data_IF_371756947335
#
_entry.id   IF_371756947335
#
_cell.length_a   1.000
_cell.length_b   1.000
_cell.length_c   1.000
_cell.angle_alpha   90.00
_cell.angle_beta   90.00
_cell.angle_gamma   90.00
#
_symmetry.space_group_name_H-M   'P 1'
#
loop_
_entity.id
_entity.type
_entity.pdbx_description
1 polymer ?
#
# COMPACT_ATOMS: atom_id res chain seq x y z
N UNK A 1 -41.88 -26.57 -17.48
CA UNK A 1 -42.07 -25.30 -17.56
C UNK A 1 -41.64 -24.97 -19.19
N UNK A 2 -42.48 -24.44 -19.71
CA UNK A 2 -42.37 -24.27 -21.12
C UNK A 2 -41.27 -23.13 -21.71
N UNK A 3 -40.42 -23.56 -22.85
CA UNK A 3 -39.43 -21.93 -23.02
C UNK A 3 -40.14 -20.87 -23.00
N UNK A 4 -41.05 -20.30 -23.44
CA UNK A 4 -41.74 -19.12 -22.91
C UNK A 4 -41.81 -18.86 -21.79
N UNK A 5 -42.64 -20.05 -20.69
CA UNK A 5 -42.64 -19.20 -19.07
C UNK A 5 -40.97 -19.00 -19.10
N UNK A 6 -39.98 -20.07 -18.74
CA UNK A 6 -38.90 -19.77 -18.94
C UNK A 6 -38.42 -18.34 -18.91
N UNK A 7 -38.48 -18.06 -20.78
CA UNK A 7 -37.73 -16.70 -21.11
C UNK A 7 -39.01 -15.58 -19.91
N UNK A 8 -39.65 -15.58 -20.08
CA UNK A 8 -40.80 -14.69 -18.92
C UNK A 8 -40.28 -14.55 -17.33
N UNK A 9 -39.92 -15.89 -16.71
CA UNK A 9 -39.45 -15.39 -15.29
C UNK A 9 -38.34 -15.64 -15.58
N UNK A 10 -37.19 -15.26 -16.22
CA UNK A 10 -35.67 -14.92 -16.38
C UNK A 10 -35.22 -14.16 -17.42
N UNK A 11 -35.19 -12.72 -17.32
CA UNK A 11 -35.12 -12.31 -19.22
C UNK A 11 -33.80 -12.05 -19.26
N UNK A 12 -33.79 -12.40 -20.64
CA UNK A 12 -32.42 -12.71 -21.26
C UNK A 12 -31.37 -14.08 -21.01
N UNK A 13 -32.30 -15.23 -20.73
CA UNK A 13 -32.18 -16.78 -20.32
C UNK A 13 -31.84 -17.15 -21.90
N UNK A 14 -31.47 -17.72 -22.87
CA UNK A 14 -31.35 -18.56 -24.51
C UNK A 14 -31.98 -19.84 -23.63
N UNK A 15 -32.76 -19.91 -24.47
CA UNK A 15 -33.99 -21.15 -24.80
C UNK A 15 -33.53 -21.55 -26.28
N UNK A 16 -33.27 -22.91 -26.12
CA UNK A 16 -33.42 -23.54 -27.44
C UNK A 16 -34.32 -24.61 -27.47
N UNK A 17 -35.08 -24.96 -28.30
CA UNK A 17 -35.46 -26.47 -28.74
C UNK A 17 -34.43 -27.58 -28.60
N UNK A 18 -34.73 -28.92 -28.62
CA UNK A 18 -33.47 -30.06 -28.87
C UNK A 18 -33.08 -29.86 -30.32
N UNK A 19 -34.13 -29.22 -31.69
CA UNK A 19 -33.28 -29.10 -32.53
C UNK A 19 -31.82 -28.48 -32.91
N UNK A 20 -31.34 -27.71 -31.52
CA UNK A 20 -30.26 -26.81 -31.56
C UNK A 20 -28.57 -27.92 -31.46
N UNK A 21 -29.38 -29.20 -31.15
CA UNK A 21 -28.41 -30.14 -30.94
C UNK A 21 -27.65 -30.54 -32.44
N UNK A 22 -28.42 -30.33 -33.37
CA UNK A 22 -28.32 -31.14 -35.07
C UNK A 22 -26.94 -30.39 -35.58
N UNK A 23 -26.65 -28.98 -35.57
CA UNK A 23 -26.44 -28.49 -35.84
C UNK A 23 -25.15 -27.34 -34.50
N UNK A 24 -24.80 -28.19 -33.65
CA UNK A 24 -24.00 -27.53 -32.28
C UNK A 24 -22.74 -27.11 -32.69
N UNK A 25 -21.88 -27.93 -33.50
CA UNK A 25 -21.05 -27.72 -33.61
C UNK A 25 -20.31 -26.16 -34.65
N UNK A 26 -21.85 -25.62 -35.39
CA UNK A 26 -21.36 -24.92 -36.24
C UNK A 26 -21.97 -23.50 -35.43
N UNK A 27 -22.78 -23.89 -34.61
CA UNK A 27 -23.21 -22.99 -33.47
C UNK A 27 -21.95 -22.10 -32.81
N UNK A 28 -21.87 -20.85 -32.85
CA UNK A 28 -21.16 -20.17 -32.09
C UNK A 28 -21.49 -20.11 -30.37
N UNK A 29 -22.76 -20.54 -29.73
CA UNK A 29 -22.70 -20.73 -28.83
C UNK A 29 -22.27 -22.06 -27.69
N UNK A 30 -21.86 -23.06 -28.53
CA UNK A 30 -21.09 -23.77 -28.43
C UNK A 30 -19.20 -24.20 -28.55
N UNK A 31 -18.79 -22.83 -28.80
CA UNK A 31 -17.59 -22.73 -29.26
C UNK A 31 -16.74 -22.13 -28.06
N UNK A 32 -15.98 -23.31 -26.93
CA UNK A 32 -15.50 -23.01 -25.98
C UNK A 32 -14.22 -23.21 -26.44
N UNK A 33 -13.66 -22.45 -25.53
CA UNK A 33 -12.27 -22.68 -25.88
C UNK A 33 -11.56 -24.40 -25.58
N UNK A 34 -10.47 -24.59 -26.50
CA UNK A 34 -9.96 -25.63 -26.28
C UNK A 34 -9.16 -25.67 -25.02
N UNK A 35 -9.89 -27.49 -24.17
CA UNK A 35 -9.14 -27.79 -23.44
C UNK A 35 -9.02 -29.66 -23.82
N UNK A 36 -7.51 -29.57 -24.82
CA UNK A 36 -6.78 -30.83 -25.20
C UNK A 36 -6.42 -31.92 -23.68
N UNK A 37 -5.92 -31.01 -23.09
CA UNK A 37 -5.33 -31.87 -21.70
C UNK A 37 -6.07 -31.75 -20.65
N UNK A 38 -7.22 -31.64 -20.90
CA UNK A 38 -8.48 -31.37 -19.46
C UNK A 38 -8.36 -30.86 -18.43
N UNK A 39 -7.35 -29.65 -18.29
CA UNK A 39 -6.95 -29.13 -17.14
C UNK A 39 -8.70 -28.89 -16.59
N UNK A 40 -9.45 -28.14 -17.12
CA UNK A 40 -10.99 -27.68 -16.53
C UNK A 40 -11.47 -28.75 -15.52
N UNK A 41 -11.34 -29.83 -16.43
CA UNK A 41 -12.08 -31.20 -15.62
C UNK A 41 -11.43 -31.34 -14.44
N UNK A 42 -10.07 -31.78 -14.60
CA UNK A 42 -8.99 -31.79 -13.32
C UNK A 42 -9.31 -30.53 -11.99
N UNK A 43 -9.45 -29.32 -12.97
CA UNK A 43 -9.78 -28.54 -11.54
C UNK A 43 -11.57 -28.89 -11.03
N UNK A 44 -12.34 -29.56 -11.51
CA UNK A 44 -13.43 -30.01 -11.60
C UNK A 44 -13.23 -30.70 -10.29
N UNK A 45 -12.90 -31.78 -10.30
CA UNK A 45 -12.36 -33.22 -9.84
C UNK A 45 -12.09 -32.71 -8.19
N UNK A 46 -11.08 -31.80 -8.34
CA UNK A 46 -11.05 -31.26 -6.88
C UNK A 46 -11.82 -30.38 -6.33
N UNK A 47 -12.66 -29.84 -7.35
CA UNK A 47 -14.16 -29.65 -6.50
C UNK A 47 -14.85 -30.32 -5.55
N UNK A 48 -15.05 -31.18 -6.89
CA UNK A 48 -15.84 -32.41 -6.33
C UNK A 48 -15.65 -33.19 -5.41
N UNK A 49 -14.27 -33.68 -5.26
CA UNK A 49 -13.36 -34.15 -3.99
C UNK A 49 -13.75 -33.90 -2.97
N UNK A 50 -13.42 -32.31 -2.86
CA UNK A 50 -14.07 -31.44 -1.50
C UNK A 50 -15.23 -31.60 -1.12
N UNK A 51 -16.44 -31.54 -2.20
CA UNK A 51 -17.70 -31.45 -1.70
C UNK A 51 -17.73 -32.35 -0.71
N UNK A 52 -16.97 -33.79 -1.38
CA UNK A 52 -17.83 -35.37 -1.13
C UNK A 52 -17.09 -35.16 0.33
N UNK A 53 -15.58 -34.68 0.81
CA UNK A 53 -15.39 -34.78 2.01
C UNK A 53 -15.99 -34.18 2.93
N UNK A 54 -16.35 -32.65 2.95
CA UNK A 54 -17.29 -31.85 3.49
C UNK A 54 -18.21 -32.48 3.71
N UNK A 55 -19.36 -33.56 3.02
CA UNK A 55 -20.27 -34.24 3.18
C UNK A 55 -20.05 -35.26 4.16
N UNK A 56 -19.05 -35.75 4.11
CA UNK A 56 -18.52 -36.92 4.85
C UNK A 56 -18.41 -36.90 6.37
N UNK A 57 -17.72 -35.65 6.57
CA UNK A 57 -17.23 -34.81 7.82
C UNK A 57 -18.39 -34.70 8.38
N UNK A 58 -19.34 -33.92 8.20
CA UNK A 58 -20.29 -32.93 8.70
C UNK A 58 -19.55 -31.62 9.57
N UNK A 59 -20.44 -30.86 10.27
CA UNK A 59 -20.24 -30.05 11.38
C UNK A 59 -20.23 -28.98 10.93
N UNK A 60 -18.96 -28.18 11.68
CA UNK A 60 -18.86 -26.74 11.41
C UNK A 60 -18.30 -26.77 10.03
N UNK A 61 -18.47 -25.74 9.24
CA UNK A 61 -18.10 -24.86 8.00
C UNK A 61 -16.86 -24.72 8.15
N UNK A 62 -16.45 -23.99 9.36
CA UNK A 62 -15.09 -23.39 9.50
C UNK A 62 -13.95 -24.18 9.85
N UNK A 63 -14.70 -25.25 10.85
CA UNK A 63 -13.36 -26.43 11.49
C UNK A 63 -12.65 -27.44 9.80
N UNK A 64 -14.01 -27.08 8.87
CA UNK A 64 -13.38 -28.08 7.57
C UNK A 64 -12.45 -27.31 6.73
N UNK A 65 -13.03 -25.84 6.70
CA UNK A 65 -11.94 -25.20 6.38
C UNK A 65 -9.97 -25.26 6.59
N UNK A 66 -10.34 -25.02 8.39
CA UNK A 66 -9.26 -24.71 9.32
C UNK A 66 -7.92 -26.31 8.86
N UNK A 67 -9.11 -27.78 8.60
CA UNK A 67 -8.45 -28.69 8.38
C UNK A 67 -7.98 -28.96 6.06
N UNK A 68 -8.48 -28.12 5.66
CA UNK A 68 -8.06 -27.89 4.31
C UNK A 68 -6.69 -27.41 4.44
N UNK A 69 -5.85 -26.67 4.85
CA UNK A 69 -5.08 -25.93 4.29
C UNK A 69 -4.82 -25.17 3.78
N UNK A 70 -5.61 -23.80 3.33
CA UNK A 70 -6.05 -23.23 2.27
C UNK A 70 -4.72 -22.16 2.19
N UNK A 71 -3.80 -22.36 1.62
CA UNK A 71 -2.56 -21.47 0.62
C UNK A 71 -3.20 -20.41 -0.28
N UNK A 72 -2.56 -19.15 -0.03
CA UNK A 72 -2.73 -18.07 -0.69
C UNK A 72 -1.32 -17.33 -1.06
N UNK A 73 -1.34 -16.74 -2.39
CA UNK A 73 -0.03 -15.84 -2.48
C UNK A 73 -0.22 -14.75 -3.87
N UNK A 74 0.36 -13.69 -3.14
CA UNK A 74 0.05 -12.82 -4.14
C UNK A 74 1.29 -12.63 -5.13
N UNK A 75 0.37 -11.99 -6.46
CA UNK A 75 1.76 -11.93 -7.32
C UNK A 75 1.59 -10.74 -8.10
N UNK A 76 2.73 -9.54 -8.65
CA UNK A 76 2.17 -8.81 -9.06
C UNK A 76 3.01 -8.70 -10.42
N UNK A 77 3.37 -9.68 -10.91
CA UNK A 77 3.84 -9.32 -12.51
C UNK A 77 2.40 -9.92 -13.88
N UNK A 78 1.13 -9.16 -13.50
CA UNK A 78 -0.03 -9.31 -14.07
C UNK A 78 0.67 -9.46 -15.57
N UNK A 79 1.70 -8.68 -15.78
CA UNK A 79 1.91 -8.89 -17.27
C UNK A 79 2.01 -10.11 -18.06
N UNK A 80 2.78 -11.01 -17.40
CA UNK A 80 2.83 -12.19 -17.22
C UNK A 80 1.97 -13.54 -17.85
N UNK A 81 0.82 -12.84 -16.86
CA UNK A 81 -0.30 -13.67 -16.97
C UNK A 81 -1.46 -12.85 -17.47
N UNK A 82 -1.24 -11.92 -18.13
CA UNK A 82 -2.35 -10.85 -18.55
C UNK A 82 -3.54 -11.32 -19.22
N UNK A 83 -3.55 -12.18 -20.38
CA UNK A 83 -4.57 -13.21 -21.14
C UNK A 83 -5.96 -14.26 -20.04
N UNK A 84 -4.62 -14.37 -19.21
CA UNK A 84 -5.59 -15.69 -17.87
C UNK A 84 -6.44 -14.49 -16.99
N UNK A 85 -5.75 -13.20 -16.53
CA UNK A 85 -6.51 -12.48 -15.87
C UNK A 85 -7.36 -11.32 -16.43
N UNK A 86 -7.36 -11.40 -17.91
CA UNK A 86 -8.69 -10.98 -19.08
C UNK A 86 -10.02 -11.59 -19.00
N UNK A 87 -9.32 -12.97 -19.35
CA UNK A 87 -10.43 -13.98 -18.94
C UNK A 87 -11.11 -14.24 -18.32
N UNK A 88 -10.20 -13.79 -16.77
CA UNK A 88 -10.41 -14.02 -15.41
C UNK A 88 -11.91 -12.79 -15.34
N UNK A 89 -12.04 -11.67 -15.17
CA UNK A 89 -12.58 -10.65 -15.40
C UNK A 89 -13.31 -10.30 -16.13
N UNK A 90 -13.50 -10.70 -17.27
CA UNK A 90 -14.84 -11.23 -18.08
C UNK A 90 -15.35 -12.37 -17.99
N UNK A 91 -15.10 -12.79 -17.77
CA UNK A 91 -15.74 -14.18 -17.09
C UNK A 91 -16.82 -14.25 -15.77
N UNK A 92 -16.13 -13.62 -14.74
CA UNK A 92 -16.15 -13.82 -13.21
C UNK A 92 -17.73 -13.16 -13.20
N UNK A 93 -18.78 -13.80 -13.00
CA UNK A 93 -20.23 -12.99 -13.05
C UNK A 93 -20.41 -12.43 -11.74
N UNK A 94 -21.09 -13.85 -10.70
CA UNK A 94 -20.91 -13.63 -9.14
C UNK A 94 -20.27 -13.15 -8.29
N UNK A 95 -18.48 -13.48 -8.41
CA UNK A 95 -17.74 -12.96 -7.43
C UNK A 95 -16.63 -11.56 -8.38
N UNK A 96 -17.11 -11.07 -9.15
CA UNK A 96 -17.00 -9.70 -9.83
C UNK A 96 -17.35 -8.50 -8.57
N UNK A 97 -17.14 -8.12 -8.10
CA UNK A 97 -17.55 -7.41 -6.81
C UNK A 97 -18.13 -5.82 -7.47
N UNK A 98 -17.35 -5.39 -8.46
CA UNK A 98 -17.05 -4.02 -9.51
C UNK A 98 -18.21 -3.95 -10.44
N UNK A 99 -18.16 -5.63 -11.06
CA UNK A 99 -18.98 -6.33 -11.92
C UNK A 99 -18.32 -5.07 -13.48
N UNK A 100 -17.12 -4.40 -13.35
CA UNK A 100 -15.94 -3.93 -14.64
C UNK A 100 -15.40 -4.96 -15.46
N UNK A 101 -15.62 -4.63 -17.04
CA UNK A 101 -15.13 -5.74 -17.70
C UNK A 101 -14.08 -4.91 -18.30
N UNK A 102 -12.89 -5.56 -18.72
CA UNK A 102 -12.10 -5.20 -19.94
C UNK A 102 -12.87 -5.28 -21.42
N UNK A 103 -12.12 -4.31 -22.32
CA UNK A 103 -12.30 -4.58 -23.71
C UNK A 103 -12.24 -6.08 -24.02
N UNK A 104 -13.06 -6.25 -25.16
CA UNK A 104 -13.01 -7.86 -25.11
C UNK A 104 -11.66 -8.77 -26.07
N UNK A 105 -11.60 -7.56 -27.05
CA UNK A 105 -9.98 -7.70 -26.92
C UNK A 105 -9.00 -7.85 -26.58
N UNK A 106 -8.11 -8.52 -25.95
CA UNK A 106 -6.67 -8.38 -25.27
C UNK A 106 -5.96 -7.74 -25.12
N UNK A 107 -5.57 -7.00 -26.23
CA UNK A 107 -4.51 -6.42 -26.37
C UNK A 107 -5.07 -4.71 -26.49
N UNK A 108 -6.39 -4.32 -26.58
CA UNK A 108 -6.89 -3.16 -26.49
C UNK A 108 -7.07 -3.30 -24.64
N UNK A 109 -7.23 -4.16 -24.01
CA UNK A 109 -7.80 -4.16 -22.52
C UNK A 109 -6.04 -3.71 -21.89
N UNK A 110 -5.39 -4.51 -22.58
CA UNK A 110 -3.66 -4.65 -22.09
C UNK A 110 -3.20 -3.05 -21.75
N UNK A 111 -3.71 -2.34 -23.39
CA UNK A 111 -3.33 -0.99 -23.39
C UNK A 111 -3.70 -0.06 -22.07
N UNK A 112 -5.29 -0.51 -22.35
CA UNK A 112 -5.96 0.49 -21.16
C UNK A 112 -5.96 0.18 -19.86
N UNK A 113 -5.39 -0.74 -19.33
CA UNK A 113 -4.36 -1.20 -18.27
C UNK A 113 -2.88 -0.15 -18.32
N UNK A 114 -2.36 -0.69 -18.85
CA UNK A 114 -0.86 0.46 -19.13
C UNK A 114 -1.18 1.69 -18.77
N UNK A 115 -2.35 2.47 -19.64
CA UNK A 115 -2.52 3.96 -19.46
C UNK A 115 -3.31 4.37 -17.83
N UNK A 116 -3.86 3.38 -17.35
CA UNK A 116 -4.58 3.53 -15.69
C UNK A 116 -3.72 3.09 -15.01
N UNK A 117 -2.43 2.32 -14.90
CA UNK A 117 -1.48 2.07 -14.25
C UNK A 117 -0.13 3.26 -14.05
N UNK A 118 -0.09 4.03 -15.58
CA UNK A 118 0.61 5.22 -15.89
C UNK A 118 -0.06 6.41 -15.15
N UNK A 119 -0.58 6.52 -15.34
CA UNK A 119 -2.15 7.69 -14.82
C UNK A 119 -1.92 7.74 -13.31
N UNK A 120 -1.84 6.59 -12.58
CA UNK A 120 -2.04 6.69 -11.19
C UNK A 120 -1.00 6.02 -10.58
N UNK A 121 -0.22 6.86 -10.10
CA UNK A 121 1.00 6.38 -9.17
C UNK A 121 0.87 5.68 -8.50
N UNK A 122 0.31 5.62 -7.41
CA UNK A 122 -0.17 5.16 -5.99
C UNK A 122 -1.67 3.76 -6.34
N UNK A 123 -1.51 3.35 -7.71
CA UNK A 123 -2.09 2.55 -7.98
C UNK A 123 -1.64 1.06 -7.41
N UNK A 124 -2.34 -0.07 -7.20
CA UNK A 124 -1.89 -1.27 -6.68
C UNK A 124 -2.83 -2.55 -7.15
N UNK A 125 -2.16 -3.15 -7.63
CA UNK A 125 -2.79 -4.19 -8.56
C UNK A 125 -1.88 -6.11 -8.47
N UNK A 126 -2.69 -6.84 -8.32
CA UNK A 126 -1.83 -8.20 -8.37
C UNK A 126 -3.21 -9.22 -8.80
N UNK A 127 -2.87 -10.67 -8.77
CA UNK A 127 -3.47 -11.72 -8.84
C UNK A 127 -2.95 -12.69 -7.77
N UNK A 128 -3.60 -13.31 -7.50
CA UNK A 128 -4.26 -14.15 -6.14
C UNK A 128 -4.38 -15.91 -6.93
N UNK A 129 -3.17 -16.25 -6.07
CA UNK A 129 -2.91 -18.46 -6.50
C UNK A 129 -3.41 -18.71 -5.40
N UNK A 130 -4.49 -19.88 -5.69
CA UNK A 130 -4.63 -20.49 -4.36
C UNK A 130 -4.46 -22.33 -4.68
N UNK A 131 -4.53 -22.41 -3.69
CA UNK A 131 -3.85 -24.10 -2.85
C UNK A 131 -4.52 -24.99 -1.63
N UNK A 132 -5.50 -25.98 -1.95
CA UNK A 132 -5.56 -26.27 -0.33
C UNK A 132 -5.07 -28.19 -0.54
N UNK A 133 -5.00 -29.08 0.38
CA UNK A 133 -5.35 -30.16 0.43
C UNK A 133 -5.85 -30.93 -0.89
N UNK A 134 -6.08 -30.34 -1.68
CA UNK A 134 -7.18 -31.38 -2.44
C UNK A 134 -6.52 -30.84 -4.31
N UNK A 135 -5.34 -29.76 -3.77
CA UNK A 135 -4.82 -29.27 -5.25
C UNK A 135 -4.90 -27.97 -5.42
N UNK A 136 -4.01 -27.60 -6.66
CA UNK A 136 -3.91 -26.41 -7.35
C UNK A 136 -5.05 -25.87 -7.99
N UNK A 137 -5.54 -24.75 -7.11
CA UNK A 137 -6.67 -23.88 -8.13
C UNK A 137 -6.02 -22.62 -9.24
N UNK A 138 -4.75 -22.98 -8.89
CA UNK A 138 -4.38 -21.51 -9.88
C UNK A 138 -4.77 -20.52 -10.01
N UNK A 139 -4.24 -19.26 -10.65
CA UNK A 139 -4.62 -18.13 -10.55
C UNK A 139 -6.44 -17.84 -10.62
N UNK A 140 -6.60 -17.42 -9.36
CA UNK A 140 -8.37 -17.29 -8.93
C UNK A 140 -8.75 -16.17 -8.45
N UNK A 141 -7.24 -14.58 -7.91
CA UNK A 141 -8.51 -13.31 -8.09
C UNK A 141 -7.36 -12.99 -9.15
N UNK A 142 -7.98 -11.30 -8.74
CA UNK A 142 -7.50 -10.40 -9.82
C UNK A 142 -8.09 -9.13 -8.72
N UNK A 143 -7.25 -8.18 -8.36
CA UNK A 143 -7.52 -6.83 -8.05
C UNK A 143 -6.62 -5.59 -8.54
N UNK A 144 -6.97 -4.38 -8.92
CA UNK A 144 -6.88 -2.85 -8.94
C UNK A 144 -7.28 -2.20 -7.95
N UNK A 145 -7.03 -1.29 -6.99
CA UNK A 145 -7.30 -0.54 -6.56
C UNK A 145 -6.28 0.61 -6.91
N UNK A 146 -7.18 1.66 -7.26
CA UNK A 146 -6.53 3.11 -7.02
C UNK A 146 -6.36 3.94 -5.94
N UNK A 147 -6.29 5.05 -5.72
CA UNK A 147 -5.70 5.81 -4.17
C UNK A 147 -7.33 6.16 -4.00
N UNK A 148 -7.82 5.79 -2.76
CA UNK A 148 -9.15 5.79 -2.21
C UNK A 148 -10.27 4.50 -2.49
N UNK A 149 -9.99 3.83 -3.99
CA UNK A 149 -11.03 3.04 -3.74
C UNK A 149 -10.54 1.81 -4.98
N UNK A 150 -11.18 1.02 -4.86
CA UNK A 150 -11.32 -1.01 -5.35
C UNK A 150 -11.85 -0.94 -6.82
N UNK A 151 -10.71 -0.28 -7.97
CA UNK A 151 -11.41 -0.67 -9.33
C UNK A 151 -11.81 -2.27 -9.35
N UNK A 152 -11.16 -3.08 -9.51
CA UNK A 152 -11.21 -4.32 -9.81
C UNK A 152 -11.39 -5.21 -8.33
N UNK A 153 -11.98 -6.28 -8.43
CA UNK A 153 -12.32 -6.97 -7.00
C UNK A 153 -13.19 -8.05 -7.44
N UNK A 154 -11.97 -9.62 -7.85
CA UNK A 154 -12.45 -10.21 -8.43
C UNK A 154 -12.23 -11.59 -8.20
N UNK A 155 -13.80 -12.97 -8.26
CA UNK A 155 -12.96 -13.81 -7.67
C UNK A 155 -13.28 -15.46 -8.74
N UNK A 156 -12.52 -16.20 -8.83
CA UNK A 156 -13.13 -17.43 -9.67
C UNK A 156 -14.12 -18.26 -8.41
N UNK A 157 -15.45 -18.74 -8.99
CA UNK A 157 -15.94 -19.74 -8.47
C UNK A 157 -15.35 -20.65 -7.68
N UNK A 158 -14.01 -21.09 -8.54
CA UNK A 158 -13.31 -22.18 -7.73
C UNK A 158 -13.36 -22.03 -6.62
N UNK A 159 -13.29 -20.83 -5.78
CA UNK A 159 -13.18 -20.47 -4.41
C UNK A 159 -13.57 -20.53 -3.95
N UNK A 160 -14.99 -19.94 -3.96
CA UNK A 160 -16.33 -19.85 -3.76
C UNK A 160 -16.47 -20.54 -2.15
N UNK A 161 -16.81 -19.49 -0.89
CA UNK A 161 -16.94 -20.39 0.07
C UNK A 161 -16.32 -20.65 0.86
N UNK A 162 -14.45 -20.32 0.37
CA UNK A 162 -13.32 -20.45 1.23
C UNK A 162 -12.77 -19.36 2.22
N UNK A 163 -13.35 -18.46 1.53
CA UNK A 163 -12.94 -17.33 3.05
C UNK A 163 -11.88 -16.56 2.05
N UNK A 164 -11.28 -16.84 0.86
CA UNK A 164 -10.54 -15.86 0.15
C UNK A 164 -10.51 -14.32 -0.07
N UNK A 165 -11.71 -14.66 -0.67
CA UNK A 165 -12.51 -12.97 -0.76
C UNK A 165 -11.86 -12.29 0.26
N UNK A 166 -12.95 -12.79 1.13
CA UNK A 166 -12.65 -11.74 2.98
C UNK A 166 -11.37 -11.79 3.07
N UNK A 167 -10.13 -12.61 3.60
CA UNK A 167 -8.69 -12.82 3.81
C UNK A 167 -8.40 -11.79 2.80
N UNK A 168 -8.28 -11.67 1.55
CA UNK A 168 -7.47 -10.69 0.76
C UNK A 168 -8.30 -9.58 1.01
N UNK A 169 -9.62 -9.29 1.35
CA UNK A 169 -10.41 -7.73 1.53
C UNK A 169 -9.66 -7.24 2.71
N UNK A 170 -9.37 -8.11 3.73
CA UNK A 170 -8.95 -7.59 5.02
C UNK A 170 -7.42 -7.40 4.90
N UNK A 171 -6.37 -7.98 4.40
CA UNK A 171 -5.09 -8.31 3.66
C UNK A 171 -5.22 -6.68 2.91
N UNK A 172 -6.02 -6.46 2.03
CA UNK A 172 -5.59 -5.22 1.14
C UNK A 172 -6.25 -4.20 1.77
N UNK A 173 -6.67 -3.97 3.43
CA UNK A 173 -6.93 -2.98 4.07
C UNK A 173 -8.43 -2.17 4.16
N UNK A 174 -9.47 -3.24 3.62
CA UNK A 174 -10.79 -3.02 3.23
C UNK A 174 -10.98 -1.21 2.23
N UNK A 175 -10.43 -1.01 1.23
CA UNK A 175 -10.61 -0.06 0.44
C UNK A 175 -11.77 0.31 0.05
N UNK A 176 -12.26 1.76 -0.04
CA UNK A 176 -13.95 1.68 -0.88
C UNK A 176 -14.31 0.53 -2.11
N UNK A 177 -14.96 0.16 -2.06
CA UNK A 177 -15.51 -0.72 -3.04
C UNK A 177 -17.09 -0.38 -3.22
N UNK A 178 -17.36 0.05 -4.80
CA UNK A 178 -18.81 0.02 -5.03
C UNK A 178 -19.31 -1.12 -5.01
N UNK A 179 -19.89 -1.89 -4.61
CA UNK A 179 -20.34 -3.83 -4.67
C UNK A 179 -21.32 -2.88 -5.71
N UNK A 180 -20.98 -4.23 -6.76
CA UNK A 180 -22.24 -4.17 -7.66
C UNK A 180 -23.29 -5.15 -7.69
N UNK A 181 -24.29 -5.58 -7.10
CA UNK A 181 -25.02 -6.94 -6.69
C UNK A 181 -25.64 -7.42 -8.30
N UNK A 182 -26.13 -8.62 -7.98
CA UNK A 182 -26.10 -9.87 -7.51
C UNK A 182 -24.54 -10.09 -7.01
N UNK A 183 -24.04 -10.49 -5.65
CA UNK A 183 -22.65 -11.19 -5.87
C UNK A 183 -23.03 -12.26 -5.00
N UNK A 184 -22.45 -13.32 -5.31
CA UNK A 184 -22.25 -14.87 -4.33
C UNK A 184 -21.95 -14.84 -3.23
N UNK A 185 -21.11 -13.79 -2.62
CA UNK A 185 -20.62 -13.81 -1.11
C UNK A 185 -20.27 -12.51 -0.65
N UNK A 186 -21.01 -11.78 0.95
CA UNK A 186 -20.87 -11.04 1.22
C UNK A 186 -18.86 -10.42 1.86
N UNK A 187 -18.45 -9.85 1.96
CA UNK A 187 -17.09 -9.47 2.19
C UNK A 187 -16.89 -8.78 3.31
N UNK A 188 -17.96 -8.97 4.37
CA UNK A 188 -17.82 -8.75 5.66
C UNK A 188 -18.65 -10.00 6.54
N UNK A 189 -18.54 -11.44 5.72
CA UNK A 189 -18.90 -12.47 6.56
C UNK A 189 -18.53 -13.64 5.59
N UNK A 190 -17.60 -14.29 6.79
CA UNK A 190 -16.84 -14.00 8.05
C UNK A 190 -15.97 -13.13 7.94
N UNK A 191 -16.45 -11.98 9.02
CA UNK A 191 -15.75 -10.88 9.16
C UNK A 191 -13.79 -11.07 9.46
N UNK A 192 -13.29 -11.86 10.06
CA UNK A 192 -12.06 -12.91 10.04
C UNK A 192 -11.98 -14.34 9.44
N UNK A 193 -11.06 -14.15 9.25
CA UNK A 193 -10.29 -15.73 8.61
C UNK A 193 -9.05 -16.14 8.85
N UNK A 194 -9.33 -17.00 9.82
CA UNK A 194 -7.95 -17.55 10.21
C UNK A 194 -7.61 -18.90 9.84
N UNK A 195 -7.91 -19.62 8.93
CA UNK A 195 -7.58 -20.71 8.16
C UNK A 195 -6.77 -20.74 6.98
N UNK A 196 -6.58 -19.22 6.49
CA UNK A 196 -6.32 -19.48 5.27
C UNK A 196 -4.50 -18.68 5.43
N UNK A 197 -3.57 -19.45 5.34
CA UNK A 197 -2.26 -19.02 5.08
C UNK A 197 -1.56 -18.49 3.92
N UNK A 198 -0.94 -17.67 4.55
CA UNK A 198 -0.11 -16.82 3.13
C UNK A 198 1.77 -17.48 2.85
N UNK A 199 1.56 -17.45 1.65
CA UNK A 199 3.21 -18.28 1.25
C UNK A 199 3.06 -17.39 -0.02
N UNK A 200 4.81 -17.87 -0.42
CA UNK A 200 5.37 -16.93 -1.40
C UNK A 200 4.27 -17.46 -2.71
N UNK A 201 4.09 -18.46 -2.92
CA UNK A 201 3.55 -19.40 -4.19
C UNK A 201 2.85 -20.47 -3.70
N UNK A 202 1.49 -20.32 -3.58
CA UNK A 202 0.63 -21.26 -3.57
C UNK A 202 0.79 -22.44 -4.10
N UNK A 203 1.33 -22.71 -5.47
CA UNK A 203 1.58 -23.91 -6.52
C UNK A 203 2.81 -24.24 -6.14
N UNK A 204 3.84 -24.22 -5.62
CA UNK A 204 5.06 -24.99 -5.60
C UNK A 204 4.84 -26.19 -5.03
N UNK A 205 5.16 -26.99 -4.95
CA UNK A 205 5.06 -28.39 -4.61
C UNK A 205 6.23 -28.68 -3.83
N UNK A 206 7.04 -27.74 -3.10
CA UNK A 206 8.31 -27.83 -2.62
C UNK A 206 8.37 -27.21 -1.24
N UNK A 207 7.17 -25.99 -1.09
CA UNK A 207 7.16 -25.79 0.18
C UNK A 207 7.62 -25.86 1.58
N UNK A 208 9.05 -26.04 1.73
CA UNK A 208 9.65 -25.99 3.19
C UNK A 208 8.51 -25.12 4.18
N UNK A 209 8.23 -26.09 5.32
CA UNK A 209 7.48 -25.29 6.09
C UNK A 209 7.78 -23.67 5.98
N UNK A 210 7.04 -22.87 5.20
CA UNK A 210 6.67 -21.67 5.08
C UNK A 210 7.05 -21.31 6.86
N UNK A 211 7.58 -20.74 6.98
CA UNK A 211 8.26 -20.11 8.32
C UNK A 211 7.20 -18.99 8.92
N UNK A 212 5.61 -19.33 9.31
CA UNK A 212 4.29 -19.00 9.82
C UNK A 212 5.09 -17.97 10.96
N UNK A 213 6.00 -17.77 11.03
CA UNK A 213 6.49 -16.89 12.24
C UNK A 213 7.40 -15.42 11.76
N UNK A 214 7.62 -15.56 10.31
CA UNK A 214 8.11 -14.25 9.41
C UNK A 214 6.63 -13.68 9.42
N UNK A 215 5.57 -14.73 8.74
CA UNK A 215 4.41 -14.13 8.15
C UNK A 215 3.69 -13.37 8.94
N UNK A 216 4.18 -13.54 10.69
CA UNK A 216 3.27 -13.17 11.57
C UNK A 216 3.92 -11.76 12.22
N UNK A 217 5.15 -11.74 11.83
CA UNK A 217 5.95 -10.32 12.37
C UNK A 217 5.21 -8.70 12.05
N UNK A 218 4.81 -8.26 12.75
CA UNK A 218 4.51 -6.98 12.24
C UNK A 218 5.49 -6.02 11.82
N UNK A 219 5.38 -5.01 10.28
CA UNK A 219 6.40 -4.21 10.05
C UNK A 219 5.94 -2.93 9.82
N UNK A 220 6.56 -1.85 10.88
CA UNK A 220 6.22 0.00 10.81
C UNK A 220 6.90 0.36 9.16
N UNK A 221 6.03 0.68 8.47
CA UNK A 221 6.59 1.82 7.01
C UNK A 221 6.43 2.93 7.22
N UNK A 222 7.44 3.35 7.68
CA UNK A 222 7.48 4.80 7.88
C UNK A 222 8.20 6.03 6.83
N UNK A 223 7.43 6.65 6.11
CA UNK A 223 8.12 7.37 4.74
C UNK A 223 7.14 8.40 4.01
N UNK A 224 7.33 8.28 2.93
CA UNK A 224 6.59 8.99 1.75
C UNK A 224 6.41 7.96 0.64
N UNK A 225 7.02 8.95 -0.40
CA UNK A 225 6.06 7.80 -1.88
C UNK A 225 6.69 6.39 -1.89
N UNK A 226 8.14 6.42 -1.38
CA UNK A 226 9.43 5.85 -1.72
C UNK A 226 8.74 4.50 -0.86
N UNK A 227 8.21 4.62 0.41
CA UNK A 227 7.98 3.48 1.09
C UNK A 227 6.17 3.08 0.57
N UNK A 228 5.60 4.28 0.51
CA UNK A 228 4.30 3.77 -0.19
C UNK A 228 4.17 3.11 -0.70
N UNK A 229 4.73 3.46 -2.33
CA UNK A 229 5.30 2.45 -3.37
C UNK A 229 5.42 1.06 -3.13
N UNK A 230 6.55 1.17 -1.86
CA UNK A 230 7.10 -0.03 -1.87
C UNK A 230 6.17 -1.10 -0.60
N UNK A 231 5.47 -0.29 -0.39
CA UNK A 231 4.58 -1.28 1.32
C UNK A 231 3.70 -2.11 0.05
N UNK A 232 3.50 -2.11 -1.44
CA UNK A 232 2.65 -2.37 -2.06
C UNK A 232 2.86 -3.90 -2.35
N UNK A 233 4.14 -3.88 -2.36
CA UNK A 233 4.96 -5.39 -2.22
C UNK A 233 5.09 -5.96 -0.98
N UNK A 234 5.30 -5.13 0.44
CA UNK A 234 5.40 -5.88 1.44
C UNK A 234 4.39 -6.41 2.09
N UNK A 235 3.90 -5.65 1.98
CA UNK A 235 2.11 -5.78 2.83
C UNK A 235 1.48 -7.68 2.10
N UNK A 236 1.68 -7.66 0.73
CA UNK A 236 1.74 -9.23 0.56
C UNK A 236 2.52 -10.25 1.29
N UNK A 237 2.81 -9.75 2.04
CA UNK A 237 4.32 -11.03 2.77
C UNK A 237 4.18 -10.82 3.67
N UNK A 238 3.83 -9.41 4.63
CA UNK A 238 3.89 -9.13 5.79
C UNK A 238 2.67 -8.39 6.48
N UNK A 239 2.41 -8.44 7.72
CA UNK A 239 1.42 -7.76 8.74
C UNK A 239 2.12 -6.22 8.62
N UNK A 240 1.64 -5.16 8.06
CA UNK A 240 1.90 -4.02 7.90
C UNK A 240 1.74 -2.85 8.49
N UNK A 241 1.99 -1.59 9.25
CA UNK A 241 1.44 -0.77 9.94
C UNK A 241 2.34 0.58 8.88
N UNK A 242 1.06 1.57 8.33
CA UNK A 242 1.61 2.03 7.29
C UNK A 242 1.38 3.82 7.97
N UNK A 243 2.78 4.32 8.18
CA UNK A 243 2.68 5.73 8.38
C UNK A 243 3.47 6.57 7.33
N UNK A 244 2.62 7.67 6.47
CA UNK A 244 2.68 7.83 5.18
C UNK A 244 2.21 8.98 5.50
N UNK A 245 2.81 10.08 4.58
CA UNK A 245 1.93 11.56 4.58
C UNK A 245 0.65 11.34 4.27
N UNK A 246 -0.52 12.40 5.29
CA UNK A 246 -1.60 12.69 4.33
C UNK A 246 -1.87 14.48 4.85
N UNK A 247 -2.68 14.83 3.89
CA UNK A 247 -3.12 16.25 3.77
C UNK A 247 -4.50 16.30 4.85
N UNK A 248 -4.11 17.26 5.47
CA UNK A 248 -5.62 18.11 6.28
C UNK A 248 -5.52 19.06 6.03
N UNK A 249 -6.66 19.23 5.09
CA UNK A 249 -6.41 20.84 4.67
C UNK A 249 -6.59 21.90 6.36
N UNK A 250 -6.04 23.14 6.07
CA UNK A 250 -4.93 22.97 4.54
C UNK A 250 -3.32 22.70 5.29
N UNK A 251 -3.05 21.74 6.27
CA UNK A 251 -1.68 21.61 6.35
C UNK A 251 -1.44 20.21 5.68
N UNK A 252 -0.23 20.04 6.23
CA UNK A 252 0.29 18.83 5.84
C UNK A 252 0.89 17.65 7.02
N UNK A 253 0.29 16.46 7.25
CA UNK A 253 0.98 15.64 8.33
C UNK A 253 2.24 15.11 7.23
N UNK A 254 3.21 15.32 7.44
CA UNK A 254 4.44 14.46 6.98
C UNK A 254 5.16 13.54 7.97
N UNK A 255 5.71 12.52 7.67
CA UNK A 255 6.66 11.89 8.63
C UNK A 255 7.88 11.98 8.80
N UNK A 256 8.42 13.24 8.89
CA UNK A 256 9.44 13.92 9.14
C UNK A 256 10.47 13.44 10.84
N UNK A 257 11.31 13.57 11.39
CA UNK A 257 11.62 13.16 12.18
C UNK A 257 11.21 14.54 13.34
N UNK A 258 11.26 15.72 12.96
CA UNK A 258 10.75 16.80 14.04
C UNK A 258 9.77 16.28 14.44
N UNK A 259 8.64 15.72 13.51
CA UNK A 259 7.34 15.26 14.34
C UNK A 259 7.25 14.21 15.62
N UNK A 260 8.28 13.44 15.25
CA UNK A 260 8.44 12.61 16.45
C UNK A 260 9.33 12.91 17.97
N UNK A 261 9.88 14.26 17.44
CA UNK A 261 10.98 15.03 18.18
C UNK A 261 9.91 15.51 19.38
N UNK A 262 8.98 16.23 18.19
CA UNK A 262 7.90 17.16 19.11
C UNK A 262 6.96 16.36 20.23
N UNK A 263 6.57 15.24 20.00
CA UNK A 263 5.99 14.39 20.88
C UNK A 263 6.70 13.86 22.14
N UNK A 264 7.99 13.88 22.00
CA UNK A 264 9.49 13.50 23.11
C UNK A 264 9.15 14.86 23.99
N UNK A 265 9.22 16.40 23.49
CA UNK A 265 9.56 17.29 24.19
C UNK A 265 7.99 17.54 25.05
N UNK A 266 6.70 17.70 24.21
CA UNK A 266 5.30 17.53 24.89
C UNK A 266 5.06 16.48 25.94
N UNK A 267 5.82 15.56 26.40
CA UNK A 267 6.30 14.45 27.55
C UNK A 267 6.49 15.31 28.52
N UNK A 268 7.76 15.70 28.23
CA UNK A 268 9.33 15.49 28.98
C UNK A 268 8.21 17.09 29.60
N UNK A 269 7.42 18.84 29.10
CA UNK A 269 7.29 19.56 29.74
C UNK A 269 5.79 20.33 29.46
N UNK A 270 5.30 20.62 30.37
CA UNK A 270 3.77 20.96 30.42
C UNK A 270 3.29 22.37 29.16
N UNK A 271 4.67 23.04 29.75
CA UNK A 271 4.87 24.44 29.01
C UNK A 271 4.86 24.53 28.02
N UNK A 272 5.63 23.56 27.07
CA UNK A 272 5.73 23.24 25.74
C UNK A 272 4.21 22.27 25.00
N UNK A 273 2.96 21.73 25.85
CA UNK A 273 2.31 21.25 25.49
C UNK A 273 1.24 22.64 25.26
N UNK A 274 1.53 23.66 26.42
CA UNK A 274 0.81 24.76 26.33
C UNK A 274 1.26 25.74 25.32
N UNK A 275 2.32 25.64 25.10
CA UNK A 275 2.58 26.33 23.62
C UNK A 275 1.74 25.88 22.74
N UNK A 276 2.11 24.41 22.50
CA UNK A 276 1.21 23.91 20.99
C UNK A 276 0.75 24.00 20.73
N UNK A 277 -0.74 23.99 22.02
CA UNK A 277 -2.23 24.88 21.76
C UNK A 277 -2.58 25.90 20.88
N UNK A 278 -1.85 26.64 21.69
CA UNK A 278 -1.69 28.04 21.14
C UNK A 278 -0.85 28.17 19.36
N UNK A 279 -0.32 27.54 18.71
CA UNK A 279 0.34 27.54 17.89
C UNK A 279 -0.05 26.95 16.69
N UNK A 280 0.28 27.27 14.83
CA UNK A 280 -0.50 26.92 13.72
C UNK A 280 -0.01 25.66 13.79
N UNK A 281 -0.52 25.04 12.64
CA UNK A 281 -0.64 23.39 12.54
C UNK A 281 -1.64 22.65 12.52
N UNK A 282 -1.44 21.04 11.83
CA UNK A 282 -2.53 20.02 12.45
C UNK A 282 -2.19 20.31 13.98
N UNK A 283 -3.53 19.49 14.36
CA UNK A 283 -3.52 18.83 15.96
C UNK A 283 -2.65 18.00 15.65
N UNK A 284 -1.66 18.03 16.64
CA UNK A 284 -0.15 17.29 17.33
C UNK A 284 -0.45 16.03 17.52
N UNK A 285 -1.40 15.67 18.07
CA UNK A 285 -2.13 14.04 18.52
C UNK A 285 -2.04 13.68 17.56
N UNK A 286 -2.24 13.80 15.97
CA UNK A 286 -2.30 13.65 14.68
C UNK A 286 -0.80 12.25 14.32
N UNK A 287 0.11 13.26 14.92
CA UNK A 287 1.67 12.44 15.00
C UNK A 287 1.94 11.46 15.81
N UNK A 288 0.73 10.59 16.39
CA UNK A 288 0.78 9.24 17.02
C UNK A 288 1.20 8.40 15.85
N UNK A 289 2.37 7.73 16.49
CA UNK A 289 3.30 6.76 15.90
C UNK A 289 3.79 5.29 16.68
N UNK A 290 3.78 4.22 15.73
CA UNK A 290 4.36 3.25 16.39
C UNK A 290 5.99 3.08 16.96
N UNK A 291 6.51 4.17 16.17
CA UNK A 291 7.88 4.54 16.89
C UNK A 291 8.18 4.72 18.24
N UNK A 292 6.76 5.23 18.80
CA UNK A 292 6.82 5.76 20.25
C UNK A 292 6.03 5.15 20.93
N UNK A 293 5.08 4.32 20.28
CA UNK A 293 4.47 3.07 21.13
C UNK A 293 5.15 1.66 20.89
N UNK A 294 6.17 1.61 20.26
CA UNK A 294 7.21 0.36 19.82
C UNK A 294 6.46 -0.94 19.93
N UNK A 295 4.97 -0.84 18.78
CA UNK A 295 4.40 -2.35 18.57
C UNK A 295 4.82 -3.03 17.93
N UNK A 296 5.52 -2.70 16.57
CA UNK A 296 5.99 -3.30 16.00
C UNK A 296 7.40 -4.15 15.82
N UNK A 297 7.49 -5.16 15.38
CA UNK A 297 8.38 -5.83 15.44
C UNK A 297 10.15 -5.31 14.87
N UNK A 298 9.97 -5.09 13.27
CA UNK A 298 10.80 -4.30 12.70
C UNK A 298 10.32 -2.73 12.01
N UNK A 299 11.33 -2.05 12.26
CA UNK A 299 10.97 -0.43 11.54
C UNK A 299 11.51 -0.73 10.09
N UNK A 300 10.87 0.17 9.00
CA UNK A 300 11.30 0.17 7.76
C UNK A 300 10.97 1.63 7.89
N UNK A 301 12.26 2.57 7.56
CA UNK A 301 12.31 3.94 8.03
C UNK A 301 13.16 4.67 7.04
N UNK A 302 12.41 5.50 6.04
CA UNK A 302 12.76 6.86 4.65
C UNK A 302 12.74 7.97 5.64
N UNK A 303 13.80 8.69 5.43
CA UNK A 303 13.79 10.39 5.80
C UNK A 303 13.72 10.97 4.46
N UNK A 304 12.95 10.64 3.47
CA UNK A 304 12.90 11.55 2.24
C UNK A 304 12.06 13.24 2.38
N UNK A 305 11.13 12.86 3.62
CA UNK A 305 10.18 13.90 4.12
C UNK A 305 11.19 15.35 4.31
N UNK A 306 12.41 15.09 4.45
CA UNK A 306 13.06 16.25 5.62
C UNK A 306 13.02 17.68 5.15
N UNK A 307 13.64 17.75 3.29
CA UNK A 307 13.76 18.66 2.57
C UNK A 307 12.64 19.36 2.03
N UNK A 308 11.19 19.08 2.89
CA UNK A 308 9.88 19.46 2.18
C UNK A 308 9.37 20.37 2.98
N UNK A 309 10.15 20.64 4.03
CA UNK A 309 9.51 21.52 5.79
C UNK A 309 10.03 22.95 5.59
N UNK A 310 9.02 23.63 6.33
CA UNK A 310 9.57 24.99 6.97
C UNK A 310 9.78 25.02 8.13
N UNK A 311 10.71 25.36 8.75
CA UNK A 311 10.86 25.16 10.23
C UNK A 311 11.16 26.85 10.82
N UNK A 312 10.47 26.71 12.22
CA UNK A 312 10.61 28.28 12.95
C UNK A 312 10.79 27.93 14.80
N UNK A 313 11.44 28.51 15.17
CA UNK A 313 12.52 28.27 16.03
C UNK A 313 10.97 29.85 17.38
N UNK A 314 10.66 28.60 18.62
CA UNK A 314 10.09 29.45 19.62
C UNK A 314 11.08 30.27 20.19
N UNK A 315 10.81 32.10 20.09
CA UNK A 315 12.11 32.91 20.73
C UNK A 315 12.19 32.58 22.42
N UNK A 316 11.25 31.70 22.96
CA UNK A 316 11.41 32.17 24.35
C UNK A 316 12.22 30.64 24.85
N UNK A 317 11.44 29.64 24.52
CA UNK A 317 11.51 27.88 24.58
C UNK A 317 13.19 27.27 24.00
N UNK A 318 13.08 27.84 22.36
CA UNK A 318 14.47 27.28 21.56
C UNK A 318 13.29 26.17 20.63
N UNK A 319 11.92 25.66 20.99
CA UNK A 319 10.93 24.91 20.33
C UNK A 319 11.33 25.09 19.12
N UNK A 320 11.64 23.73 18.09
CA UNK A 320 11.58 23.79 16.57
C UNK A 320 10.60 23.32 16.21
N UNK A 321 9.17 24.27 15.35
CA UNK A 321 8.68 23.13 14.96
C UNK A 321 8.78 23.40 13.43
N UNK A 322 7.95 22.19 12.89
CA UNK A 322 8.17 22.54 11.16
C UNK A 322 6.63 21.82 10.81
N UNK A 323 6.04 22.93 9.90
CA UNK A 323 5.25 23.18 9.26
C UNK A 323 4.95 23.28 7.39
N UNK A 324 4.26 22.72 7.05
CA UNK A 324 3.76 22.93 5.26
C UNK A 324 2.47 23.30 5.37
N UNK A 325 2.33 23.80 4.03
CA UNK A 325 0.99 24.40 3.98
C UNK A 325 1.25 24.11 2.08
N UNK A 326 1.41 23.36 1.13
CA UNK A 326 1.42 23.66 -0.06
C UNK A 326 0.24 24.79 -1.08
N UNK A 327 -0.69 25.53 -0.38
CA UNK A 327 -1.67 25.89 -1.03
C UNK A 327 -1.27 27.28 -0.23
N UNK A 328 -0.62 27.72 0.48
CA UNK A 328 0.15 29.10 0.91
C UNK A 328 0.94 29.69 -0.23
N UNK A 329 1.82 28.85 -1.07
CA UNK A 329 2.77 29.24 -1.92
C UNK A 329 2.23 28.76 -3.61
N UNK A 330 1.22 28.79 -4.17
CA UNK A 330 1.49 27.97 -5.68
C UNK A 330 2.29 28.14 -6.57
N UNK A 331 2.84 27.04 -7.33
CA UNK A 331 3.97 27.37 -7.77
C UNK A 331 5.15 27.99 -7.53
N UNK A 332 5.16 28.04 -6.22
CA UNK A 332 7.14 27.64 -5.49
C UNK A 332 7.37 26.65 -4.88
N UNK A 333 8.36 26.23 -4.31
CA UNK A 333 8.54 24.56 -3.86
C UNK A 333 8.37 25.46 -2.91
N UNK A 334 7.32 25.53 -2.23
CA UNK A 334 6.43 25.47 -0.97
C UNK A 334 7.63 24.95 0.88
N UNK A 335 8.25 24.25 0.45
CA UNK A 335 9.63 24.05 1.35
C UNK A 335 10.96 25.52 1.25
N UNK A 336 10.79 25.93 2.62
CA UNK A 336 12.23 26.87 3.06
C UNK A 336 10.95 28.23 2.47
N UNK A 337 9.43 28.62 2.98
CA UNK A 337 8.94 29.47 2.87
C UNK A 337 8.60 30.07 4.32
N UNK A 338 8.67 31.41 4.26
CA UNK A 338 8.65 31.67 5.47
C UNK A 338 7.39 32.49 5.89
N UNK A 339 6.59 31.49 6.68
CA UNK A 339 4.96 32.16 7.01
C UNK A 339 4.81 32.88 8.12
N UNK A 340 5.91 33.50 8.48
CA UNK A 340 5.92 35.09 9.19
C UNK A 340 5.63 36.15 9.03
N UNK A 341 6.48 35.96 7.52
CA UNK A 341 6.74 37.21 6.57
C UNK A 341 5.02 37.69 6.23
N UNK A 342 3.97 36.69 6.00
CA UNK A 342 3.02 36.74 5.67
C UNK A 342 1.74 37.69 6.77
N UNK A 343 0.47 38.50 5.76
CA UNK A 343 -0.36 39.15 6.77
C UNK A 343 -1.34 37.85 6.85
N UNK A 344 -2.10 37.78 7.71
CA UNK A 344 -3.61 37.01 7.76
C UNK A 344 -4.26 36.89 7.06
N UNK A 345 -4.47 38.61 6.26
CA UNK A 345 -5.06 39.01 5.18
C UNK A 345 -5.36 37.80 4.00
N UNK A 346 -3.86 37.45 4.00
CA UNK A 346 -3.13 37.07 2.41
C UNK A 346 -3.34 35.58 2.41
N UNK A 347 -3.78 35.28 3.63
CA UNK A 347 -4.07 33.50 4.13
C UNK A 347 -5.13 32.76 4.50
N UNK A 348 -5.93 34.14 5.17
CA UNK A 348 -7.58 33.39 5.64
C UNK A 348 -8.01 32.61 4.96
N UNK A 349 -8.11 32.90 3.49
CA UNK A 349 -8.81 32.38 3.14
C UNK A 349 -8.61 30.82 2.39
N UNK A 350 -7.53 30.73 2.77
CA UNK A 350 -6.74 29.05 2.36
C UNK A 350 -6.92 28.65 4.06
N UNK A 351 -6.82 28.97 4.95
CA UNK A 351 -6.20 28.78 6.33
C UNK A 351 -7.53 28.61 7.38
N UNK A 352 -8.42 27.78 6.42
CA UNK A 352 -9.84 27.45 7.15
C UNK A 352 -9.99 26.95 8.62
N UNK A 353 -8.62 26.33 9.28
CA UNK A 353 -8.52 25.77 10.71
C UNK A 353 -7.95 26.69 11.40
N UNK A 354 -7.36 28.05 11.04
CA UNK A 354 -6.83 28.96 11.89
C UNK A 354 -7.34 30.38 12.45
N UNK A 355 -7.23 30.73 13.38
CA UNK A 355 -7.77 32.10 13.76
C UNK A 355 -6.00 33.05 13.35
N UNK A 356 -7.38 34.66 13.52
CA UNK A 356 -6.25 35.64 13.50
C UNK A 356 -5.08 35.84 14.73
N UNK A 357 -6.21 35.33 16.04
CA UNK A 357 -5.15 34.99 17.17
C UNK A 357 -3.94 34.69 17.26
N UNK A 358 -4.57 33.17 16.48
CA UNK A 358 -3.27 32.22 16.72
C UNK A 358 -2.44 32.79 15.27
N UNK A 359 -2.62 32.88 14.53
CA UNK A 359 -1.76 33.60 13.34
C UNK A 359 -0.58 34.99 13.95
N UNK A 360 -1.18 35.45 14.54
CA UNK A 360 -0.73 36.88 15.66
C UNK A 360 0.44 36.07 16.70
N UNK A 361 -0.46 35.02 17.55
CA UNK A 361 0.95 34.67 18.30
C UNK A 361 2.23 34.00 17.85
N UNK A 362 1.35 33.16 16.31
CA UNK A 362 2.66 32.33 15.92
C UNK A 362 3.68 33.62 15.35
N UNK A 363 3.44 34.82 14.69
CA UNK A 363 4.44 35.46 14.46
C UNK A 363 5.08 36.46 15.54
N UNK A 364 4.32 36.80 16.47
CA UNK A 364 4.74 37.46 18.04
C UNK A 364 6.20 36.29 18.08
N UNK A 365 5.57 35.46 18.26
CA UNK A 365 6.53 34.08 19.24
C UNK A 365 7.69 33.35 18.56
N UNK A 366 7.63 32.98 17.51
CA UNK A 366 8.23 32.29 16.67
C UNK A 366 9.09 33.12 15.26
N UNK A 367 9.96 32.94 14.98
CA UNK A 367 11.29 33.50 13.91
C UNK A 367 11.50 32.14 12.86
N UNK A 368 11.48 32.37 11.54
CA UNK A 368 11.53 31.68 10.77
C UNK A 368 13.28 31.29 10.82
N UNK A 369 13.87 30.22 10.69
CA UNK A 369 14.98 29.47 10.94
C UNK A 369 15.36 28.43 9.34
N UNK A 370 14.41 29.01 8.23
CA UNK A 370 14.92 27.96 7.19
C UNK A 370 14.19 26.34 7.68
N UNK A 371 14.25 25.85 6.02
CA UNK A 371 14.44 24.69 6.20
C UNK A 371 15.63 23.80 5.84
N UNK A 372 15.70 22.34 5.87
CA UNK A 372 16.54 21.47 5.88
C UNK A 372 17.76 21.49 4.69
N UNK A 373 17.69 22.62 3.81
CA UNK A 373 18.05 22.87 1.99
C UNK A 373 19.01 24.16 2.74
N UNK A 374 18.49 25.04 3.61
CA UNK A 374 19.43 25.89 3.61
C UNK A 374 19.75 26.57 5.31
N UNK A 375 19.90 25.94 5.92
CA UNK A 375 19.91 26.07 7.38
C UNK A 375 20.19 24.87 8.59
N UNK A 376 21.76 25.01 8.73
CA UNK A 376 22.54 24.37 9.48
C UNK A 376 22.00 23.93 10.96
N UNK A 377 21.14 25.01 11.44
CA UNK A 377 20.30 24.52 12.72
C UNK A 377 19.47 23.78 12.84
N UNK A 378 18.21 24.01 11.47
CA UNK A 378 17.43 22.55 11.26
C UNK A 378 18.59 21.04 11.06
N UNK A 379 19.19 21.26 10.04
CA UNK A 379 20.08 19.89 9.93
C UNK A 379 20.93 19.00 11.26
N UNK A 380 21.20 20.32 12.24
CA UNK A 380 21.55 19.97 13.30
C UNK A 380 20.51 19.44 14.26
N UNK A 381 18.70 19.59 13.98
CA UNK A 381 17.87 19.30 15.04
C UNK A 381 17.73 17.97 14.04
N UNK A 382 17.46 17.79 12.89
CA UNK A 382 17.39 16.70 12.26
C UNK A 382 18.74 15.87 12.58
N UNK A 383 19.43 15.75 12.71
CA UNK A 383 20.55 14.79 13.44
C UNK A 383 20.25 14.50 14.94
N UNK A 384 19.87 15.52 15.71
CA UNK A 384 19.27 14.96 17.42
C UNK A 384 18.18 14.16 17.38
N UNK A 385 16.90 14.62 16.39
CA UNK A 385 16.35 14.05 16.28
C UNK A 385 15.77 12.47 15.32
N UNK A 386 17.08 12.30 14.51
CA UNK A 386 17.58 10.72 14.30
C UNK A 386 18.22 10.24 14.91
N UNK A 387 19.03 10.66 16.15
CA UNK A 387 19.55 9.83 17.19
C UNK A 387 18.31 9.55 18.06
N UNK A 388 17.80 10.48 18.29
CA UNK A 388 16.37 10.41 19.23
C UNK A 388 16.11 8.77 18.83
N UNK A 389 15.28 8.86 17.97
CA UNK A 389 14.67 7.68 16.94
C UNK A 389 15.21 6.58 17.51
N UNK A 390 16.80 6.70 16.85
CA UNK A 390 17.36 5.38 17.03
C UNK A 390 17.41 4.82 18.42
N UNK A 391 17.76 5.89 19.23
CA UNK A 391 18.14 5.55 20.72
C UNK A 391 16.78 4.63 21.23
N UNK A 392 15.92 5.15 20.83
CA UNK A 392 14.54 4.76 21.41
C UNK A 392 14.55 3.27 20.91
N UNK A 393 14.47 3.11 19.86
CA UNK A 393 14.31 1.96 19.25
C UNK A 393 15.52 0.86 19.57
N UNK A 394 16.72 1.34 19.68
CA UNK A 394 17.86 0.22 20.55
C UNK A 394 17.24 -0.17 21.50
N UNK A 395 17.18 0.73 22.15
CA UNK A 395 16.34 0.11 23.92
C UNK A 395 15.33 -0.44 23.71
N UNK A 396 14.54 -0.14 23.07
CA UNK A 396 13.30 -1.28 22.68
C UNK A 396 13.86 -2.79 22.51
N UNK A 397 15.03 -2.93 21.68
CA UNK A 397 15.89 -3.99 21.11
C UNK A 397 15.20 -4.40 20.04
N UNK A 398 14.55 -3.11 18.75
CA UNK A 398 13.78 -3.35 17.70
C UNK A 398 14.84 -3.42 16.83
N UNK A 399 13.99 -4.45 15.34
CA UNK A 399 14.92 -4.66 13.75
C UNK A 399 14.45 -3.48 13.37
N UNK A 400 15.87 -2.49 12.68
CA UNK A 400 15.85 -1.43 12.53
C UNK A 400 16.06 -1.02 10.76
N UNK A 401 15.44 -0.82 9.53
CA UNK A 401 16.49 -0.94 8.15
C UNK A 401 15.55 0.62 7.58
N UNK A 402 16.69 0.90 7.57
CA UNK A 402 16.93 2.23 7.01
C UNK A 402 17.13 2.24 5.34
N UNK A 403 16.07 2.65 4.37
CA UNK A 403 15.68 3.01 3.30
C UNK A 403 16.58 4.34 2.76
N UNK A 404 17.86 4.47 2.64
CA UNK A 404 18.95 5.62 1.53
C UNK A 404 18.01 6.13 0.65
N UNK A 405 18.20 7.39 0.47
CA UNK A 405 18.04 7.95 -0.45
C UNK A 405 18.59 8.14 -2.27
N UNK A 406 18.08 8.12 -3.33
CA UNK A 406 18.91 8.27 -4.19
C UNK A 406 19.90 9.54 -4.35
N UNK A 407 20.86 9.66 -4.37
CA UNK A 407 21.68 10.79 -4.62
C UNK A 407 22.81 10.79 -5.80
N UNK A 408 22.71 9.76 -6.70
CA UNK A 408 23.51 10.11 -8.00
C UNK A 408 22.38 10.23 -9.33
N UNK A 409 21.56 9.80 -9.59
CA UNK A 409 20.56 9.59 -10.60
C UNK A 409 19.51 10.59 -10.58
N UNK A 410 19.19 11.12 -11.63
CA UNK A 410 18.06 12.51 -11.71
C UNK A 410 18.47 13.65 -12.77
N UNK A 411 17.30 14.10 -12.82
CA UNK A 411 17.62 15.48 -13.60
C UNK A 411 17.41 16.53 -12.68
N UNK A 412 16.98 16.64 -11.87
CA UNK A 412 16.87 17.86 -10.53
C UNK A 412 18.30 17.82 -9.34
N UNK A 413 19.40 18.47 -9.91
CA UNK A 413 20.28 18.13 -9.14
C UNK A 413 20.01 18.94 -7.73
N UNK A 414 19.27 20.12 -7.87
CA UNK A 414 19.13 20.42 -5.71
C UNK A 414 18.07 19.47 -5.30
N UNK A 415 17.47 18.39 -5.59
CA UNK A 415 16.62 17.44 -5.49
C UNK A 415 17.92 16.18 -4.83
N UNK A 416 19.01 15.71 -5.87
CA UNK A 416 19.82 14.53 -5.56
C UNK A 416 20.36 15.43 -4.64
N UNK A 417 20.92 16.69 -4.59
CA UNK A 417 22.09 17.61 -3.51
C UNK A 417 21.34 17.15 -2.42
N UNK A 418 20.10 17.45 -2.04
CA UNK A 418 19.61 17.66 -0.91
C UNK A 418 19.22 16.03 -0.26
N UNK A 419 18.84 14.43 -1.18
CA UNK A 419 19.20 13.51 -0.07
C UNK A 419 20.51 13.18 -0.20
N UNK A 420 21.31 13.37 -0.80
CA UNK A 420 23.25 13.10 -0.53
C UNK A 420 23.19 13.92 1.08
N UNK A 421 22.65 15.15 1.09
CA UNK A 421 22.80 15.73 2.31
C UNK A 421 22.63 15.01 3.80
N UNK A 422 20.69 14.59 3.22
CA UNK A 422 20.13 14.13 4.51
C UNK A 422 20.99 12.51 4.74
N UNK A 423 21.28 11.51 3.35
CA UNK A 423 22.13 10.49 3.55
C UNK A 423 23.27 10.59 4.32
N UNK A 424 24.26 11.77 4.02
CA UNK A 424 25.50 12.08 4.50
C UNK A 424 25.22 12.27 6.15
N UNK A 425 23.95 12.60 6.72
CA UNK A 425 23.77 12.58 8.52
C UNK A 425 22.77 11.09 8.65
N UNK A 426 22.22 10.48 8.13
CA UNK A 426 21.43 9.19 8.60
C UNK A 426 22.32 8.06 8.33
N UNK A 427 23.52 7.52 7.20
CA UNK A 427 23.87 6.58 6.92
C UNK A 427 24.91 6.00 8.19
N UNK A 428 25.85 7.62 8.48
CA UNK A 428 27.17 7.16 9.93
C UNK A 428 26.46 6.65 11.04
N UNK A 429 24.97 7.25 11.21
CA UNK A 429 24.41 6.99 12.57
C UNK A 429 23.50 5.65 11.68
N UNK A 430 22.72 5.07 11.04
CA UNK A 430 22.61 3.78 11.05
C UNK A 430 23.18 2.74 11.07
N UNK A 431 25.06 3.13 10.75
CA UNK A 431 25.74 2.23 11.04
C UNK A 431 26.52 2.51 12.27
N UNK A 432 26.74 3.44 13.14
CA UNK A 432 27.37 3.27 14.47
C UNK A 432 25.72 2.91 15.92
N UNK A 433 24.74 3.00 15.03
CA UNK A 433 23.72 2.22 15.93
C UNK A 433 23.36 0.83 15.17
N UNK A 434 24.20 -0.29 14.25
CA UNK A 434 24.22 -1.50 13.88
C UNK A 434 22.86 -1.77 13.36
N UNK A 435 21.94 -0.54 12.65
CA UNK A 435 20.93 -0.84 11.52
C UNK A 435 20.97 -1.18 10.06
N UNK A 436 20.64 -2.00 9.68
CA UNK A 436 20.47 -1.79 8.59
C UNK A 436 20.45 -0.80 7.39
N UNK A 437 20.89 -0.40 6.55
CA UNK A 437 21.17 0.33 5.23
C UNK A 437 21.08 -0.17 4.40
N UNK A 438 19.83 0.04 3.50
CA UNK A 438 19.91 -0.35 2.08
C UNK A 438 20.02 0.70 1.37
N UNK A 439 20.95 0.91 0.71
CA UNK A 439 21.67 1.88 -0.07
C UNK A 439 20.91 2.02 -2.07
N UNK A 440 20.08 2.69 -2.42
CA UNK A 440 19.04 2.67 -3.03
C UNK A 440 19.66 2.84 -4.49
N UNK A 441 21.20 3.51 -4.36
CA UNK A 441 21.72 3.26 -5.29
C UNK A 441 22.19 2.19 -5.69
N UNK A 442 22.34 1.34 -5.22
CA UNK A 442 22.44 -0.38 -5.70
C UNK A 442 21.48 -0.65 -6.60
N UNK A 443 20.55 0.10 -6.40
CA UNK A 443 19.23 -0.61 -7.69
C UNK A 443 19.24 0.51 -8.32
N UNK A 444 19.31 1.82 -8.25
CA UNK A 444 18.85 3.08 -9.07
C UNK A 444 20.32 3.65 -10.04
N UNK A 445 20.37 2.89 -10.99
CA UNK A 445 21.52 3.07 -11.79
C UNK A 445 21.40 4.05 -13.09
N UNK A 446 20.56 4.32 -13.68
CA UNK A 446 20.08 4.86 -14.87
C UNK A 446 18.31 5.76 -14.84
N UNK A 447 18.51 6.82 -15.94
CA UNK A 447 17.38 7.45 -15.62
C UNK A 447 16.23 6.82 -16.12
N UNK A 448 16.87 5.66 -16.76
CA UNK A 448 15.69 4.97 -17.65
C UNK A 448 14.95 3.80 -16.10
N UNK A 449 15.53 3.96 -15.31
CA UNK A 449 14.76 3.19 -13.40
C UNK A 449 14.16 4.47 -12.70
N UNK A 450 14.42 5.53 -13.57
CA UNK A 450 12.79 6.79 -13.03
C UNK A 450 11.43 6.52 -13.87
N UNK A 451 10.90 6.87 -13.30
CA UNK A 451 9.34 7.59 -14.03
C UNK A 451 9.45 8.51 -14.91
N UNK A 452 8.49 8.42 -15.75
CA UNK A 452 8.96 9.96 -16.94
C UNK A 452 8.56 11.36 -16.01
N UNK A 453 8.33 11.17 -15.00
CA UNK A 453 7.80 12.62 -14.66
C UNK A 453 8.86 13.91 -14.62
N UNK A 454 8.91 15.35 -14.08
CA UNK A 454 9.86 16.27 -14.03
C UNK A 454 10.51 15.76 -12.33
N UNK A 455 11.39 15.14 -12.64
CA UNK A 455 12.64 15.36 -11.20
C UNK A 455 13.21 14.36 -10.97
N UNK A 456 12.75 12.77 -11.74
CA UNK A 456 13.04 11.59 -10.43
C UNK A 456 13.14 11.57 -9.54
N UNK A 457 11.67 12.33 -8.82
CA UNK A 457 11.68 11.84 -7.47
C UNK A 457 11.06 10.72 -7.01
N UNK A 458 10.50 10.04 -8.11
CA UNK A 458 10.17 8.62 -8.18
C UNK A 458 10.53 7.18 -9.46
N UNK A 459 10.46 6.06 -9.34
CA UNK A 459 10.71 5.29 -9.75
C UNK A 459 10.40 4.15 -10.37
N UNK A 460 10.46 3.75 -11.51
CA UNK A 460 9.41 2.45 -12.35
C UNK A 460 9.41 1.42 -10.77
N UNK A 461 8.13 1.04 -11.12
CA UNK A 461 7.22 -0.16 -10.28
C UNK A 461 8.52 -1.23 -9.86
N UNK A 462 9.26 -1.71 -11.03
CA UNK A 462 10.57 -2.76 -10.77
C UNK A 462 11.50 -2.57 -9.75
N UNK A 463 11.95 -0.77 -9.67
CA UNK A 463 12.75 -0.44 -8.24
C UNK A 463 11.82 -0.68 -7.52
N UNK A 464 10.91 0.01 -6.87
CA UNK A 464 10.08 -0.42 -5.46
C UNK A 464 9.87 -1.80 -5.50
N UNK A 465 9.92 -2.94 -6.19
CA UNK A 465 9.63 -4.31 -5.99
C UNK A 465 11.48 -4.81 -5.78
N UNK A 466 12.24 -4.56 -6.08
CA UNK A 466 13.34 -4.38 -5.56
C UNK A 466 13.97 -4.14 -4.57
N UNK A 467 13.23 -2.91 -3.82
CA UNK A 467 13.79 -2.02 -2.70
C UNK A 467 12.47 -3.46 -1.53
N UNK A 468 11.65 -3.74 -1.80
CA UNK A 468 10.46 -4.64 -1.51
C UNK A 468 11.29 -6.02 -0.81
N UNK A 469 12.02 -6.66 -1.86
CA UNK A 469 13.04 -7.81 -2.16
C UNK A 469 13.77 -7.71 -1.14
N UNK A 470 14.68 -6.68 -0.76
CA UNK A 470 15.69 -6.43 -0.65
C UNK A 470 15.54 -6.28 1.03
N UNK A 471 14.15 -5.54 1.53
CA UNK A 471 13.35 -5.25 2.78
C UNK A 471 13.33 -6.69 2.91
N UNK A 472 12.53 -7.09 2.56
CA UNK A 472 12.23 -8.77 2.99
C UNK A 472 13.36 -9.63 3.01
N UNK A 473 14.19 -9.36 2.63
CA UNK A 473 15.66 -10.77 3.11
C UNK A 473 16.50 -9.58 4.43
N UNK A 474 16.40 -8.45 4.38
CA UNK A 474 16.49 -8.14 5.52
C UNK A 474 15.84 -8.39 6.78
N UNK A 475 14.63 -8.68 6.46
CA UNK A 475 13.85 -9.05 8.10
C UNK A 475 13.92 -10.86 7.92
N UNK A 476 14.14 -11.64 7.19
CA UNK A 476 14.34 -12.72 7.06
C UNK A 476 15.88 -13.11 8.30
N UNK A 477 16.35 -12.08 8.32
CA UNK A 477 17.67 -12.15 9.20
C UNK A 477 16.90 -12.18 10.89
N UNK A 478 15.89 -12.22 10.87
CA UNK A 478 15.85 -12.07 12.68
C UNK A 478 15.30 -12.61 13.26
#
# INVERSE_FOLDING_TARGET
MNLNEVKAAVPGIRVAEPDIIKNWQENPIFRGKPDLKHKRLKAYRILESKQSDKEKIGGDNEEFLRSSNIRISFHTDVEKEFSRIHELVNRTNQLNFTKNRWPEDVEEARKLFEKEVSEEFFSDFGYIKVSDSYGDYGICGFYFAKPGYMQHFLFSCRIMNMGVEQYVWNKLGRKHIDIKPPTASDLNNPSKVDWITLCDDANAQDSHKDDSSLNSLQVCLRGACDLAMTSFFLKTKFETIEEFNYSVHPWEVHTNARSLGLYKDQESDLDIRTILEKTLGPDFNRYNSDIIQEKSDVYVISFSQEGFMSSYRHKETGLILSLRCMHMFPGTDACDADYTSLAYDDVKDFLTDTTEEKWTYFKENYEFIGGFRNSDIVKEQFQNDVIHIFTRLKHAQKKVIILGLNEKIGNLPELVKLWSSINSIVKPLAEAYEYDYIDINDYVKTDADLTDELGGAHYKRSIYKKFSDVIADCIAKV
#
